data_IF_481806140368
#
_entry.id   IF_481806140368
#
_cell.length_a   1.000
_cell.length_b   1.000
_cell.length_c   1.000
_cell.angle_alpha   90.00
_cell.angle_beta   90.00
_cell.angle_gamma   90.00
#
_symmetry.space_group_name_H-M   'P 1'
#
loop_
_entity.id
_entity.type
_entity.pdbx_description
1 polymer ?
#
# COMPACT_ATOMS: atom_id res chain seq x y z
N UNK A 1 -21.63 5.11 -7.24
CA UNK A 1 -21.98 4.36 -5.60
C UNK A 1 -20.47 3.95 -5.77
N UNK A 2 -19.37 4.36 -4.92
CA UNK A 2 -18.15 3.16 -4.73
C UNK A 2 -18.41 1.85 -4.06
N UNK A 3 -17.57 1.33 -4.95
CA UNK A 3 -17.82 -0.01 -4.53
C UNK A 3 -17.08 -0.64 -2.88
N UNK A 4 -18.14 -1.05 -2.39
CA UNK A 4 -18.15 -1.59 -1.08
C UNK A 4 -16.62 -2.39 -0.56
N UNK A 5 -16.18 -3.18 -1.90
CA UNK A 5 -14.91 -4.10 -1.75
C UNK A 5 -13.97 -3.10 -2.24
N UNK A 6 -13.70 -1.89 -2.70
CA UNK A 6 -13.04 -1.10 -2.90
C UNK A 6 -12.38 -0.27 -1.78
N UNK A 7 -13.94 0.02 -0.93
CA UNK A 7 -13.78 0.56 0.52
C UNK A 7 -13.02 -0.12 1.27
N UNK A 8 -13.40 -1.69 1.35
CA UNK A 8 -12.32 -2.14 2.20
C UNK A 8 -11.37 -2.24 2.11
N UNK A 9 -10.40 -2.61 0.43
CA UNK A 9 -9.34 -2.17 0.23
C UNK A 9 -8.04 -0.85 0.65
N UNK A 10 -9.49 -0.22 0.62
CA UNK A 10 -9.05 1.59 0.89
C UNK A 10 -8.31 1.71 2.48
N UNK A 11 -9.70 0.85 2.95
CA UNK A 11 -9.25 0.75 4.68
C UNK A 11 -8.28 0.09 5.70
N UNK A 12 -7.96 -0.68 4.62
CA UNK A 12 -6.86 -1.68 5.10
C UNK A 12 -5.45 -1.37 4.58
N UNK A 13 -5.39 -0.35 3.48
CA UNK A 13 -4.41 0.43 3.53
C UNK A 13 -3.94 1.15 4.05
N UNK A 14 -5.09 1.91 4.63
CA UNK A 14 -4.79 3.51 5.72
C UNK A 14 -4.46 2.71 6.72
N UNK A 15 -5.02 1.16 7.60
CA UNK A 15 -4.39 0.71 8.43
C UNK A 15 -3.00 0.46 8.16
N UNK A 16 -2.25 0.16 6.83
CA UNK A 16 -1.13 -0.28 6.90
C UNK A 16 -0.09 1.11 6.87
N UNK A 17 -0.83 2.25 6.08
CA UNK A 17 0.39 3.61 6.22
C UNK A 17 -0.13 4.15 7.16
N UNK A 18 -0.81 4.01 8.12
CA UNK A 18 -0.61 4.66 9.37
C UNK A 18 0.90 3.54 10.28
N UNK A 19 0.47 2.10 10.08
CA UNK A 19 1.07 1.75 10.64
C UNK A 19 2.43 1.97 10.30
N UNK A 20 3.24 1.85 8.90
CA UNK A 20 4.17 2.22 8.58
C UNK A 20 4.97 3.46 9.09
N UNK A 21 3.75 4.62 9.04
CA UNK A 21 4.13 6.08 9.41
C UNK A 21 4.78 5.92 10.80
N UNK A 22 3.87 5.36 11.54
CA UNK A 22 4.62 5.12 13.17
C UNK A 22 5.82 4.92 13.11
N UNK A 23 6.18 3.69 12.33
CA UNK A 23 7.53 3.02 12.44
C UNK A 23 8.74 3.87 12.01
N UNK A 24 8.53 4.50 10.75
CA UNK A 24 9.30 5.73 10.31
C UNK A 24 9.66 6.56 10.87
N UNK A 25 8.55 7.41 11.73
CA UNK A 25 8.68 8.13 12.86
C UNK A 25 9.78 7.74 13.68
N UNK A 26 9.53 6.48 14.49
CA UNK A 26 10.12 5.68 15.63
C UNK A 26 11.85 5.89 15.30
N UNK A 27 11.80 5.33 13.56
CA UNK A 27 13.21 5.13 13.42
C UNK A 27 14.00 7.04 12.88
N UNK A 28 13.37 7.73 12.55
CA UNK A 28 13.34 9.21 12.38
C UNK A 28 13.99 9.69 13.69
N UNK A 29 12.96 9.39 14.50
CA UNK A 29 13.67 10.19 16.52
C UNK A 29 14.74 9.33 16.87
N UNK A 30 14.81 8.30 16.56
CA UNK A 30 15.44 7.16 16.95
C UNK A 30 17.42 7.62 16.61
N UNK A 31 17.13 7.29 14.82
CA UNK A 31 18.51 8.06 14.26
C UNK A 31 19.22 9.13 13.68
N UNK A 32 17.79 10.40 13.88
CA UNK A 32 17.97 11.87 13.67
C UNK A 32 18.67 12.00 11.67
N UNK A 33 19.70 12.58 12.12
CA UNK A 33 20.48 13.13 10.82
C UNK A 33 21.23 11.60 10.47
N UNK A 34 21.64 11.12 11.38
CA UNK A 34 22.49 9.48 11.20
C UNK A 34 21.71 8.34 10.74
N UNK A 35 20.10 8.92 10.35
CA UNK A 35 19.76 7.62 9.58
C UNK A 35 20.19 7.69 8.07
N UNK A 36 20.86 8.97 7.62
CA UNK A 36 21.61 8.13 6.44
C UNK A 36 22.84 7.97 6.36
N UNK A 37 22.90 7.11 7.45
CA UNK A 37 24.40 5.86 7.46
C UNK A 37 23.54 4.54 7.68
N UNK A 38 22.26 4.37 7.94
CA UNK A 38 21.37 3.36 8.34
C UNK A 38 20.90 2.35 6.84
N UNK A 39 21.69 2.45 5.62
CA UNK A 39 21.46 2.30 4.22
C UNK A 39 20.30 1.21 4.18
N UNK A 40 20.51 -0.30 4.79
CA UNK A 40 19.56 -1.39 5.23
C UNK A 40 18.23 -0.85 5.38
N UNK A 41 17.93 -0.28 6.65
CA UNK A 41 17.04 0.98 7.40
C UNK A 41 16.09 1.60 5.84
N UNK A 42 17.07 2.28 5.28
CA UNK A 42 16.73 3.25 4.14
C UNK A 42 15.84 2.26 3.35
N UNK A 43 16.23 1.10 3.12
CA UNK A 43 16.37 0.36 1.81
C UNK A 43 14.97 -0.79 1.75
N UNK A 44 14.75 -0.86 2.98
CA UNK A 44 13.27 -1.38 4.16
C UNK A 44 12.23 -0.20 4.23
N UNK A 45 12.38 0.58 4.18
CA UNK A 45 11.61 1.66 3.85
C UNK A 45 10.79 2.08 2.69
N UNK A 46 11.78 2.31 1.65
CA UNK A 46 11.79 2.22 0.13
C UNK A 46 10.76 1.33 -0.09
N UNK A 47 11.20 -0.08 -0.54
CA UNK A 47 10.65 -1.43 -0.67
C UNK A 47 8.97 -1.38 -0.05
N UNK A 48 8.93 -0.78 1.33
CA UNK A 48 7.36 -0.73 2.29
C UNK A 48 7.01 0.44 1.59
N UNK A 49 7.48 1.40 1.31
CA UNK A 49 7.11 2.64 0.03
C UNK A 49 6.09 2.46 -0.95
N UNK A 50 6.98 1.53 -1.76
CA UNK A 50 6.86 1.12 -3.39
C UNK A 50 5.35 0.00 -3.31
N UNK A 51 5.61 -0.81 -2.14
CA UNK A 51 4.40 -1.41 -1.64
C UNK A 51 3.06 -0.71 -1.51
N UNK A 52 3.10 -0.01 -0.33
CA UNK A 52 2.00 0.68 0.09
C UNK A 52 1.85 1.52 -1.15
N UNK A 53 2.59 2.39 -2.26
CA UNK A 53 1.84 2.51 -3.04
C UNK A 53 1.15 2.35 -4.25
N UNK A 54 1.85 0.91 -4.65
CA UNK A 54 1.22 0.01 -5.45
C UNK A 54 -0.54 -0.62 -4.90
N UNK A 55 -0.28 -0.72 -4.05
CA UNK A 55 -1.57 -1.06 -3.36
C UNK A 55 -2.80 0.05 -3.91
N UNK A 56 -2.27 1.44 -3.55
CA UNK A 56 -3.52 2.37 -3.49
C UNK A 56 -3.72 2.68 -5.19
N UNK A 57 -2.32 2.43 -6.02
CA UNK A 57 -2.74 2.48 -7.62
C UNK A 57 -3.72 1.50 -7.80
N UNK A 58 -3.62 0.26 -7.95
CA UNK A 58 -3.92 -1.05 -8.20
C UNK A 58 -5.39 -1.25 -7.51
N UNK A 59 -5.86 -0.53 -6.28
CA UNK A 59 -7.01 -0.08 -6.06
C UNK A 59 -7.74 0.87 -6.38
N UNK A 60 -7.27 2.02 -6.62
CA UNK A 60 -8.04 3.04 -7.76
C UNK A 60 -8.49 2.55 -8.47
N UNK A 61 -7.42 1.93 -9.51
CA UNK A 61 -7.26 1.58 -10.69
C UNK A 61 -8.56 0.55 -10.92
N UNK A 62 -8.62 -0.44 -10.23
CA UNK A 62 -10.09 -0.89 -9.89
C UNK A 62 -11.41 -0.72 -9.55
N UNK A 63 -11.14 0.80 -8.63
CA UNK A 63 -12.48 1.29 -8.46
C UNK A 63 -12.84 2.32 -9.66
N UNK A 64 -11.76 2.81 -10.28
CA UNK A 64 -12.57 3.06 -11.97
C UNK A 64 -13.04 2.15 -12.56
N UNK A 65 -12.24 1.10 -13.19
CA UNK A 65 -12.24 -0.33 -13.86
C UNK A 65 -13.72 -0.82 -13.86
N UNK A 66 -14.26 -0.80 -12.30
CA UNK A 66 -15.99 -1.23 -12.21
C UNK A 66 -16.67 0.28 -12.27
N UNK A 67 -16.29 1.56 -11.86
CA UNK A 67 -17.53 2.59 -12.16
C UNK A 67 -17.29 2.38 -13.35
N UNK A 68 -16.50 2.29 -14.41
CA UNK A 68 -16.70 2.02 -16.25
C UNK A 68 -16.88 1.04 -16.57
N UNK A 69 -17.49 0.05 -15.71
CA UNK A 69 -18.45 -1.38 -16.08
C UNK A 69 -17.44 -2.37 -16.87
N UNK A 70 -15.87 -1.94 -17.00
CA UNK A 70 -15.18 -2.63 -18.09
C UNK A 70 -14.92 -4.63 -18.00
N UNK A 71 -14.88 -4.94 -18.76
CA UNK A 71 -15.18 -6.50 -18.87
C UNK A 71 -14.06 -7.06 -18.11
N UNK A 72 -13.18 -6.37 -17.84
CA UNK A 72 -11.37 -6.65 -17.23
C UNK A 72 -11.90 -6.44 -15.78
N UNK A 73 -12.78 -5.84 -15.26
CA UNK A 73 -12.89 -5.64 -13.68
C UNK A 73 -12.73 -6.90 -12.75
N UNK A 74 -13.10 -8.16 -12.99
CA UNK A 74 -12.97 -9.37 -12.05
C UNK A 74 -11.71 -9.77 -12.24
N UNK A 75 -10.87 -9.41 -13.37
CA UNK A 75 -9.61 -9.81 -12.82
C UNK A 75 -8.65 -9.01 -12.40
N UNK A 76 -8.69 -7.59 -12.72
CA UNK A 76 -8.33 -6.44 -11.62
C UNK A 76 -8.38 -7.10 -10.51
N UNK A 77 -9.82 -6.80 -9.84
CA UNK A 77 -10.39 -7.61 -8.67
C UNK A 77 -9.12 -8.54 -8.07
N UNK A 78 -8.97 -9.44 -8.88
CA UNK A 78 -8.07 -11.01 -8.72
C UNK A 78 -7.09 -10.67 -7.89
N UNK A 79 -6.33 -9.28 -9.05
CA UNK A 79 -4.96 -8.94 -8.83
C UNK A 79 -4.99 -8.07 -7.48
N UNK A 80 -5.73 -7.20 -6.93
CA UNK A 80 -5.71 -6.52 -6.18
C UNK A 80 -5.82 -7.61 -4.92
N UNK A 81 -6.62 -8.41 -5.00
CA UNK A 81 -6.53 -9.15 -3.98
C UNK A 81 -5.39 -9.71 -3.66
N UNK A 82 -4.56 -10.74 -4.58
CA UNK A 82 -3.49 -11.11 -4.72
C UNK A 82 -2.39 -10.00 -3.86
N UNK A 83 -2.32 -8.81 -4.37
CA UNK A 83 -1.21 -8.24 -3.21
C UNK A 83 -1.47 -7.69 -2.44
N UNK A 84 -2.89 -7.69 -1.86
CA UNK A 84 -3.43 -7.19 -0.77
C UNK A 84 -3.25 -8.21 0.16
N UNK A 85 -3.35 -9.28 -0.25
CA UNK A 85 -3.34 -10.53 0.61
C UNK A 85 -1.89 -11.10 1.19
N UNK A 86 -1.11 -11.24 -0.03
CA UNK A 86 0.09 -11.87 -0.38
C UNK A 86 1.37 -10.96 -0.15
N UNK A 87 1.10 -10.05 -0.82
CA UNK A 87 2.74 -8.60 -0.44
C UNK A 87 2.37 -8.70 0.82
N UNK A 88 3.05 -9.68 2.20
CA UNK A 88 2.85 -8.93 3.42
C UNK A 88 4.48 -8.15 3.28
N UNK A 89 4.54 -7.36 4.81
CA UNK A 89 5.63 -6.75 4.89
C UNK A 89 6.97 -7.52 5.69
N UNK A 90 7.72 -7.89 4.86
CA UNK A 90 8.71 -8.77 5.45
C UNK A 90 9.82 -7.84 5.87
#
# INVERSE_FOLDING_TARGET
MKNEQCKLYLNLIEDYVAKFASIVEKKVIKYKKNIIDNQILLNSICDISMYLYTMIIITTRLDKSIELSLRNNNYENDIVNFWINHVIFI
#
